data_IF_864549797741
#
_entry.id   IF_864549797741
#
_cell.length_a   1.000
_cell.length_b   1.000
_cell.length_c   1.000
_cell.angle_alpha   90.00
_cell.angle_beta   90.00
_cell.angle_gamma   90.00
#
_symmetry.space_group_name_H-M   'P 1'
#
loop_
_entity.id
_entity.type
_entity.pdbx_description
1 polymer ?
#
# COMPACT_ATOMS: atom_id res chain seq x y z
N UNK A 1 -9.68 17.16 -75.05
CA UNK A 1 -8.34 17.66 -75.20
C UNK A 1 -8.05 18.09 -73.86
N UNK A 2 -6.75 17.41 -73.20
CA UNK A 2 -5.84 17.89 -72.33
C UNK A 2 -6.66 18.11 -70.63
N UNK A 3 -6.08 17.16 -69.24
CA UNK A 3 -4.73 17.23 -69.27
C UNK A 3 -5.13 16.42 -67.95
N UNK A 4 -4.35 15.31 -68.10
CA UNK A 4 -3.96 14.43 -66.30
C UNK A 4 -3.44 15.04 -65.94
N UNK A 5 -3.07 15.46 -64.73
CA UNK A 5 -1.97 15.51 -63.61
C UNK A 5 -2.81 15.54 -61.70
N UNK A 6 -2.33 14.06 -61.54
CA UNK A 6 -1.50 13.48 -60.33
C UNK A 6 -1.41 14.82 -59.19
N UNK A 7 -1.92 13.91 -58.07
CA UNK A 7 -2.12 14.16 -56.52
C UNK A 7 -1.27 12.90 -55.78
N UNK A 8 -0.19 12.59 -56.14
CA UNK A 8 0.67 11.22 -54.85
C UNK A 8 1.12 12.46 -54.12
N UNK A 9 0.97 12.77 -53.31
CA UNK A 9 1.52 13.22 -51.45
C UNK A 9 0.43 13.86 -50.72
N UNK A 10 0.29 12.37 -49.82
CA UNK A 10 -0.16 12.39 -48.84
C UNK A 10 -0.37 10.56 -48.07
N UNK A 11 0.68 10.35 -48.02
CA UNK A 11 0.90 8.86 -47.34
C UNK A 11 2.16 8.70 -46.65
N UNK A 12 2.60 9.76 -46.12
CA UNK A 12 3.99 10.04 -45.26
C UNK A 12 4.25 10.46 -43.72
N UNK A 13 2.84 10.82 -43.25
CA UNK A 13 2.93 11.86 -42.27
C UNK A 13 1.96 11.26 -40.91
N UNK A 14 2.01 9.62 -41.03
CA UNK A 14 1.20 9.11 -40.10
C UNK A 14 2.13 8.09 -38.81
N UNK A 15 2.92 7.73 -39.67
CA UNK A 15 3.85 7.07 -38.86
C UNK A 15 5.19 7.73 -37.88
N UNK A 16 4.88 8.83 -37.37
CA UNK A 16 5.78 9.87 -36.60
C UNK A 16 5.72 10.25 -35.20
N UNK A 17 3.79 9.73 -34.83
CA UNK A 17 3.62 10.07 -34.00
C UNK A 17 3.58 9.16 -32.67
N UNK A 18 3.07 7.83 -32.85
CA UNK A 18 3.22 6.59 -32.10
C UNK A 18 4.27 6.56 -31.68
N UNK A 19 5.64 7.16 -32.11
CA UNK A 19 6.58 6.30 -30.94
C UNK A 19 6.97 7.05 -29.88
N UNK A 20 7.05 8.53 -29.47
CA UNK A 20 6.89 9.39 -28.66
C UNK A 20 6.29 9.05 -27.28
N UNK A 21 4.87 8.75 -27.61
CA UNK A 21 3.93 8.24 -26.03
C UNK A 21 4.20 7.18 -25.54
N UNK A 22 4.52 6.22 -26.18
CA UNK A 22 5.39 5.07 -25.61
C UNK A 22 6.96 4.94 -24.17
N UNK A 23 7.83 5.92 -25.24
CA UNK A 23 8.63 6.25 -24.40
C UNK A 23 8.54 7.42 -23.13
N UNK A 24 7.07 8.05 -22.96
CA UNK A 24 7.19 8.94 -21.51
C UNK A 24 6.37 8.54 -20.51
N UNK A 25 5.91 7.22 -21.37
CA UNK A 25 5.26 6.05 -20.08
C UNK A 25 6.17 5.20 -19.17
N UNK A 26 6.95 5.06 -20.08
CA UNK A 26 8.48 3.78 -19.79
C UNK A 26 9.20 4.77 -18.69
N UNK A 27 9.25 6.41 -18.98
CA UNK A 27 9.87 7.13 -17.63
C UNK A 27 9.15 7.44 -16.54
N UNK A 28 8.03 7.20 -16.11
CA UNK A 28 7.65 7.48 -14.85
C UNK A 28 7.42 6.22 -13.52
N UNK A 29 7.66 4.91 -14.54
CA UNK A 29 8.23 3.80 -13.45
C UNK A 29 9.64 3.74 -12.54
N UNK A 30 10.43 5.31 -12.28
CA UNK A 30 11.80 4.68 -12.13
C UNK A 30 12.27 5.82 -10.95
N UNK A 31 11.64 6.01 -10.38
CA UNK A 31 12.06 7.04 -8.73
C UNK A 31 11.95 6.54 -7.52
N UNK A 32 10.84 5.08 -7.28
CA UNK A 32 10.76 4.75 -5.96
C UNK A 32 12.46 4.54 -5.62
N UNK A 33 12.70 5.08 -4.36
CA UNK A 33 13.91 4.68 -3.96
C UNK A 33 14.17 3.87 -2.94
N UNK A 34 14.69 2.83 -3.52
CA UNK A 34 15.04 1.77 -2.81
C UNK A 34 16.40 1.80 -2.02
N UNK A 35 16.02 1.22 -0.81
CA UNK A 35 17.62 1.61 0.36
C UNK A 35 18.28 0.85 -0.41
N UNK A 36 19.66 1.14 -0.36
CA UNK A 36 21.06 0.90 -0.87
C UNK A 36 20.75 -0.51 0.36
N UNK A 37 21.15 -1.69 -0.76
CA UNK A 37 21.39 -3.03 -0.25
C UNK A 37 22.51 -3.55 0.06
N UNK A 38 23.39 -2.77 0.25
CA UNK A 38 24.64 -3.25 0.42
C UNK A 38 25.60 -1.97 1.13
N UNK A 39 24.53 -1.74 2.26
CA UNK A 39 25.26 -0.19 3.10
C UNK A 39 25.94 -1.13 4.57
N UNK A 40 26.06 -2.16 4.37
CA UNK A 40 26.79 -3.11 5.28
C UNK A 40 26.45 -3.72 6.98
N UNK A 41 24.77 -2.85 6.48
CA UNK A 41 24.27 -3.96 7.86
C UNK A 41 23.85 -5.31 6.78
N UNK A 42 23.10 -6.22 8.04
CA UNK A 42 23.06 -7.51 7.69
C UNK A 42 21.64 -7.94 7.27
N UNK A 43 21.34 -8.61 6.62
CA UNK A 43 20.19 -8.76 6.02
C UNK A 43 19.87 -10.71 5.81
N UNK A 44 18.64 -10.78 6.63
CA UNK A 44 18.04 -11.76 7.03
C UNK A 44 17.80 -13.02 5.74
N UNK A 45 17.85 -13.91 6.21
CA UNK A 45 17.24 -14.18 4.64
C UNK A 45 16.02 -15.06 5.19
N UNK A 46 14.85 -14.00 3.95
CA UNK A 46 13.29 -14.20 4.13
C UNK A 46 13.53 -14.99 3.05
N UNK A 47 12.12 -16.42 3.15
CA UNK A 47 11.95 -16.94 1.90
C UNK A 47 10.57 -16.92 2.21
N UNK A 48 9.77 -16.96 0.88
CA UNK A 48 8.45 -16.56 0.84
C UNK A 48 7.94 -18.49 0.83
N UNK A 49 7.16 -18.87 1.35
CA UNK A 49 6.34 -20.17 1.92
C UNK A 49 5.39 -20.42 1.98
N UNK A 50 4.71 -21.46 1.05
CA UNK A 50 3.63 -21.84 1.22
C UNK A 50 3.03 -22.25 2.40
N UNK A 51 1.76 -21.96 3.43
CA UNK A 51 0.89 -22.37 4.55
C UNK A 51 1.60 -21.47 5.47
N UNK A 52 2.56 -20.64 5.39
CA UNK A 52 3.08 -19.61 6.72
C UNK A 52 3.55 -18.11 6.23
N UNK A 53 3.16 -18.35 5.13
CA UNK A 53 3.28 -16.75 4.32
C UNK A 53 1.63 -16.09 4.29
N UNK A 54 1.87 -14.64 4.78
CA UNK A 54 0.52 -13.87 4.34
C UNK A 54 0.93 -12.31 3.73
N UNK A 55 0.00 -11.90 2.78
CA UNK A 55 0.12 -10.71 2.74
C UNK A 55 -0.76 -9.57 3.33
N UNK A 56 -0.34 -8.62 4.34
CA UNK A 56 -1.01 -7.51 4.82
C UNK A 56 -0.41 -6.23 4.94
N UNK A 57 -2.04 -5.86 4.17
CA UNK A 57 -2.12 -4.28 4.11
C UNK A 57 -2.82 -3.69 4.72
N UNK A 58 -2.24 -2.74 5.20
CA UNK A 58 -2.27 -1.26 6.46
C UNK A 58 -3.52 -0.03 5.14
N UNK A 59 -4.80 0.29 6.16
CA UNK A 59 -5.20 1.49 5.56
C UNK A 59 -5.46 1.52 3.86
N UNK A 60 -5.84 0.40 2.91
CA UNK A 60 -5.93 0.74 1.60
C UNK A 60 -7.27 1.56 1.95
N UNK A 61 -7.72 2.25 2.41
CA UNK A 61 -8.70 3.31 2.28
C UNK A 61 -8.31 4.73 1.56
N UNK A 62 -9.51 5.19 0.88
CA UNK A 62 -9.94 6.45 -0.24
C UNK A 62 -9.27 7.49 0.82
N UNK A 63 -9.26 7.87 2.27
CA UNK A 63 -8.75 8.95 2.56
C UNK A 63 -7.07 9.39 2.94
N UNK A 64 -6.24 8.05 2.68
CA UNK A 64 -5.18 8.32 2.09
C UNK A 64 -5.19 7.68 0.66
N UNK A 65 -5.58 7.32 -0.14
CA UNK A 65 -5.19 6.74 -1.58
C UNK A 65 -6.37 7.51 -2.82
N UNK A 66 -7.40 8.22 -2.57
CA UNK A 66 -7.94 9.09 -3.39
C UNK A 66 -7.53 10.29 -3.71
N UNK A 67 -7.56 10.54 -4.66
CA UNK A 67 -7.16 12.27 -4.90
C UNK A 67 -7.76 13.54 -4.28
N UNK A 68 -9.63 12.47 -3.53
CA UNK A 68 -10.53 13.01 -3.23
C UNK A 68 -9.90 13.09 -1.48
N UNK A 69 -9.21 11.99 -1.02
CA UNK A 69 -9.00 12.12 0.02
C UNK A 69 -8.61 12.98 1.33
N UNK A 70 -8.73 12.91 2.40
CA UNK A 70 -8.98 14.34 3.02
C UNK A 70 -7.42 14.46 3.53
N UNK A 71 -6.42 13.42 3.52
CA UNK A 71 -5.02 13.54 3.39
C UNK A 71 -3.94 14.00 2.40
N UNK A 72 -4.78 13.69 0.65
CA UNK A 72 -4.05 13.93 -0.28
C UNK A 72 -3.12 14.71 -0.49
N UNK A 73 -3.34 16.24 0.15
CA UNK A 73 -2.64 17.24 0.08
C UNK A 73 -1.08 17.29 0.58
N UNK A 74 -1.04 16.19 1.26
CA UNK A 74 0.35 15.79 2.27
C UNK A 74 0.75 14.10 1.40
N UNK A 75 0.03 13.21 1.16
CA UNK A 75 0.44 11.89 0.76
C UNK A 75 0.30 12.02 -0.35
N UNK A 76 -0.13 12.30 -1.46
CA UNK A 76 -0.53 12.15 -2.96
C UNK A 76 0.91 12.38 -4.02
N UNK A 77 1.70 13.09 -3.34
CA UNK A 77 2.87 13.25 -4.01
C UNK A 77 3.49 12.09 -3.93
N UNK A 78 4.14 11.26 -2.50
CA UNK A 78 4.68 10.44 -2.19
C UNK A 78 3.85 8.94 -3.09
N UNK A 79 2.39 8.85 -3.32
CA UNK A 79 1.28 7.76 -3.12
C UNK A 79 1.73 8.09 -5.12
N UNK A 80 1.54 9.15 -5.62
CA UNK A 80 2.29 9.11 -7.50
C UNK A 80 3.45 8.96 -7.97
N UNK A 81 4.28 9.26 -6.86
CA UNK A 81 6.02 8.84 -7.14
C UNK A 81 6.21 7.75 -6.75
N UNK A 82 5.91 6.75 -5.92
CA UNK A 82 5.77 5.45 -5.20
C UNK A 82 4.98 4.57 -6.21
N UNK A 83 4.37 5.34 -7.48
CA UNK A 83 3.20 4.09 -7.38
C UNK A 83 2.33 3.32 -6.74
N UNK A 84 2.25 3.42 -5.77
CA UNK A 84 1.49 3.23 -4.42
C UNK A 84 0.19 1.98 -4.80
N UNK A 85 -0.78 3.30 -5.25
CA UNK A 85 -2.12 2.47 -5.79
C UNK A 85 -2.05 1.35 -6.85
N UNK A 86 -1.10 1.63 -7.35
CA UNK A 86 -0.64 0.14 -8.98
C UNK A 86 -0.26 -0.97 -8.05
N UNK A 87 0.74 -0.62 -7.79
CA UNK A 87 1.57 -1.78 -6.54
C UNK A 87 0.42 -2.45 -5.94
N UNK A 88 -0.33 -1.76 -4.79
CA UNK A 88 -1.01 -1.98 -4.16
C UNK A 88 -1.65 -3.82 -4.51
N UNK A 89 -2.65 -2.84 -5.99
CA UNK A 89 -3.59 -3.45 -6.65
C UNK A 89 -2.58 -5.10 -7.06
N UNK A 90 -1.63 -4.47 -7.81
CA UNK A 90 -0.36 -5.79 -8.55
C UNK A 90 0.21 -7.00 -7.02
N UNK A 91 -0.02 -6.70 -5.64
CA UNK A 91 0.10 -7.23 -5.02
C UNK A 91 -0.91 -7.62 -4.71
N UNK A 92 -2.72 -7.58 -4.01
CA UNK A 92 -3.84 -8.11 -3.99
C UNK A 92 -3.96 -9.14 -5.31
N UNK A 93 -3.24 -9.08 -6.86
CA UNK A 93 -4.01 -9.82 -7.85
C UNK A 93 -2.92 -10.97 -8.05
N UNK A 94 -1.41 -10.61 -7.43
CA UNK A 94 -0.79 -11.81 -7.61
C UNK A 94 -1.14 -12.97 -6.46
N UNK A 95 -1.62 -12.03 -5.08
CA UNK A 95 -1.78 -13.44 -3.92
C UNK A 95 -3.22 -13.80 -4.45
N UNK A 96 -4.21 -12.81 -4.85
CA UNK A 96 -5.51 -13.86 -5.54
C UNK A 96 -4.98 -15.13 -6.48
N UNK A 97 -4.00 -14.37 -7.57
CA UNK A 97 -3.65 -15.92 -8.30
C UNK A 97 -3.06 -17.03 -7.92
N UNK A 98 -2.16 -17.07 -6.24
CA UNK A 98 -1.57 -17.85 -6.60
C UNK A 98 -2.26 -18.77 -4.95
N UNK A 99 -3.15 -17.96 -4.37
CA UNK A 99 -3.93 -17.97 -3.11
C UNK A 99 -2.97 -17.78 -2.05
N UNK A 100 -2.19 -17.06 -2.24
CA UNK A 100 -1.60 -16.60 -0.74
C UNK A 100 -2.44 -15.82 0.17
N UNK A 101 -2.58 -16.39 1.61
CA UNK A 101 -4.11 -14.94 2.32
C UNK A 101 -3.53 -14.09 2.55
N UNK A 102 -4.48 -12.96 2.42
CA UNK A 102 -4.61 -12.03 2.51
C UNK A 102 -5.59 -11.16 3.86
N UNK A 103 -4.55 -10.33 4.63
CA UNK A 103 -4.90 -9.51 5.45
C UNK A 103 -4.97 -8.07 5.44
N UNK A 104 -6.31 -7.72 5.76
CA UNK A 104 -6.30 -6.29 5.66
C UNK A 104 -6.63 -5.48 7.09
N UNK A 105 -5.51 -4.21 7.42
CA UNK A 105 -5.74 -3.85 8.97
C UNK A 105 -6.43 -2.43 8.57
N UNK A 106 -7.51 -2.56 8.77
CA UNK A 106 -7.96 -0.75 8.58
C UNK A 106 -8.05 0.01 10.08
N UNK A 107 -8.01 1.04 9.54
CA UNK A 107 -8.32 2.26 10.59
C UNK A 107 -9.76 2.73 10.60
N UNK A 108 -10.32 2.59 11.85
CA UNK A 108 -11.38 3.41 11.96
C UNK A 108 -11.55 4.42 13.03
N UNK A 109 -12.31 5.59 13.09
CA UNK A 109 -12.67 6.03 14.38
C UNK A 109 -14.12 6.25 14.60
N UNK A 110 -14.61 6.11 15.68
CA UNK A 110 -16.22 6.10 15.96
C UNK A 110 -16.18 7.34 16.98
N UNK A 111 -17.76 8.07 16.84
CA UNK A 111 -18.08 8.69 17.66
C UNK A 111 -17.51 8.66 19.23
N UNK A 112 -17.25 8.08 19.68
CA UNK A 112 -17.16 8.03 21.25
C UNK A 112 -15.35 8.43 21.13
N UNK A 113 -14.75 8.02 20.09
CA UNK A 113 -13.00 8.35 19.92
C UNK A 113 -13.10 9.68 19.70
N UNK A 114 -13.81 10.38 19.29
CA UNK A 114 -13.54 11.96 19.73
C UNK A 114 -13.77 12.88 20.69
N UNK A 115 -14.02 11.38 22.08
CA UNK A 115 -14.20 11.98 23.18
C UNK A 115 -12.96 12.09 24.07
N UNK A 116 -11.56 11.18 23.40
CA UNK A 116 -10.68 11.09 23.76
C UNK A 116 -9.97 12.73 24.60
N UNK A 117 -9.59 12.33 26.04
CA UNK A 117 -8.90 13.34 26.72
C UNK A 117 -7.32 13.25 26.55
N UNK A 118 -6.78 12.58 26.03
CA UNK A 118 -5.62 12.21 25.71
C UNK A 118 -5.09 12.01 24.22
N UNK A 119 -4.54 12.80 23.80
CA UNK A 119 -4.05 12.20 21.99
C UNK A 119 -2.98 13.34 21.88
N UNK A 120 -2.33 12.05 20.69
CA UNK A 120 -1.29 12.93 20.06
C UNK A 120 -1.43 14.33 19.17
N UNK A 121 -0.28 14.69 18.45
CA UNK A 121 -0.79 15.50 17.90
C UNK A 121 -1.32 15.44 16.38
N UNK A 122 -1.18 14.10 15.80
CA UNK A 122 -1.88 13.27 14.45
C UNK A 122 -2.70 13.30 14.83
N UNK A 123 -3.59 12.53 16.23
CA UNK A 123 -4.89 12.10 16.22
C UNK A 123 -5.79 13.19 16.58
N UNK A 124 -5.33 14.35 16.93
CA UNK A 124 -6.30 15.84 16.99
C UNK A 124 -6.43 16.54 16.04
N UNK A 125 -5.15 16.21 14.96
CA UNK A 125 -5.22 16.57 13.36
C UNK A 125 -6.62 15.53 12.86
N UNK A 126 -6.26 14.10 13.11
CA UNK A 126 -7.20 13.25 12.04
C UNK A 126 -8.71 13.38 12.67
N UNK A 127 -9.10 13.36 13.90
CA UNK A 127 -10.56 13.75 14.39
C UNK A 127 -11.02 15.21 13.98
N UNK A 128 -10.36 16.64 13.94
CA UNK A 128 -10.71 17.67 13.26
C UNK A 128 -10.77 17.26 11.97
N UNK A 129 -10.50 16.82 11.10
CA UNK A 129 -10.39 16.23 9.62
C UNK A 129 -10.94 15.65 9.48
N UNK A 130 -11.57 14.82 10.31
CA UNK A 130 -13.01 13.69 10.13
C UNK A 130 -12.31 12.39 9.35
N UNK A 131 -10.57 12.30 9.50
CA UNK A 131 -10.09 10.95 8.73
C UNK A 131 -10.55 9.63 9.47
N UNK A 132 -10.50 8.26 8.66
CA UNK A 132 -11.16 7.39 9.04
C UNK A 132 -12.50 7.35 9.74
N UNK A 133 -12.82 8.36 9.92
CA UNK A 133 -14.58 8.51 10.49
C UNK A 133 -15.90 7.24 9.76
N UNK A 134 -16.27 6.71 10.58
CA UNK A 134 -17.33 5.96 10.91
C UNK A 134 -18.48 6.72 11.50
N UNK A 135 -20.06 6.36 10.97
CA UNK A 135 -20.83 6.82 11.92
C UNK A 135 -21.20 6.28 13.15
N UNK A 136 -20.76 4.53 12.83
CA UNK A 136 -21.32 3.96 14.26
C UNK A 136 -20.52 2.27 14.09
N UNK A 137 -20.07 1.24 14.84
CA UNK A 137 -19.68 0.53 15.12
C UNK A 137 -20.31 -0.89 14.34
N UNK A 138 -21.34 -0.99 14.22
CA UNK A 138 -22.67 -1.94 13.83
C UNK A 138 -23.20 -1.36 12.84
N UNK A 139 -22.93 -0.10 12.27
CA UNK A 139 -23.53 0.42 11.24
C UNK A 139 -22.66 0.48 9.66
N UNK A 140 -23.07 0.14 8.91
CA UNK A 140 -22.37 0.89 7.55
C UNK A 140 -23.14 2.13 6.85
N UNK A 141 -23.82 2.81 7.56
CA UNK A 141 -24.75 3.97 7.31
C UNK A 141 -23.49 4.98 6.75
N UNK A 142 -23.70 5.10 5.26
CA UNK A 142 -22.09 6.27 5.22
C UNK A 142 -21.14 6.01 5.09
N UNK A 143 -20.73 4.58 4.62
CA UNK A 143 -19.56 4.13 4.80
C UNK A 143 -19.18 3.96 3.55
N UNK A 144 -19.86 3.66 2.08
CA UNK A 144 -20.11 3.37 1.03
C UNK A 144 -19.06 4.77 0.47
N UNK A 145 -17.87 4.91 -0.23
CA UNK A 145 -17.36 5.85 -1.23
C UNK A 145 -16.72 6.96 -0.06
N UNK A 146 -17.61 6.52 1.48
CA UNK A 146 -16.13 7.44 2.45
C UNK A 146 -14.76 7.30 2.36
N UNK A 147 -14.33 8.33 3.04
CA UNK A 147 -12.99 8.46 3.19
C UNK A 147 -12.31 7.24 4.51
N UNK A 148 -13.35 6.24 4.90
CA UNK A 148 -13.30 5.45 5.27
C UNK A 148 -13.33 4.10 4.41
N UNK A 149 -13.90 4.16 3.52
CA UNK A 149 -14.15 3.04 2.95
C UNK A 149 -12.93 2.73 1.67
N UNK A 150 -12.50 1.42 1.59
CA UNK A 150 -11.79 0.87 0.85
C UNK A 150 -11.44 1.84 -0.99
N UNK A 151 -10.05 2.24 -0.92
CA UNK A 151 -10.35 2.49 -2.89
C UNK A 151 -10.98 1.62 -3.41
N UNK A 152 -11.81 1.80 -4.43
CA UNK A 152 -12.87 0.99 -5.09
C UNK A 152 -12.07 -0.13 -5.77
N UNK A 153 -11.00 -0.27 -6.75
CA UNK A 153 -10.23 -0.79 -7.11
C UNK A 153 -9.19 -2.32 -6.50
N UNK A 154 -9.84 -1.86 -5.36
CA UNK A 154 -9.42 -2.82 -4.32
C UNK A 154 -10.68 -3.82 -3.63
N UNK A 155 -11.80 -3.33 -3.92
CA UNK A 155 -13.07 -3.75 -3.31
C UNK A 155 -12.86 -5.44 -3.63
N UNK A 156 -12.69 -5.71 -4.87
CA UNK A 156 -13.13 -7.28 -5.57
C UNK A 156 -12.36 -7.94 -4.63
N UNK A 157 -11.14 -7.70 -4.17
CA UNK A 157 -10.20 -8.34 -3.58
C UNK A 157 -10.29 -8.32 -2.43
N UNK A 158 -10.52 -7.34 -1.71
CA UNK A 158 -11.05 -7.06 -0.30
C UNK A 158 -12.35 -7.91 0.30
N UNK A 159 -13.22 -7.53 -0.45
CA UNK A 159 -14.63 -8.49 -0.44
C UNK A 159 -14.85 -9.54 -1.43
N UNK A 160 -13.65 -10.46 -1.57
CA UNK A 160 -14.12 -11.41 -2.42
C UNK A 160 -14.55 -12.86 -1.23
N UNK A 161 -14.54 -12.70 0.11
CA UNK A 161 -14.63 -13.96 0.99
C UNK A 161 -13.70 -14.75 1.58
N UNK A 162 -12.55 -14.14 0.79
CA UNK A 162 -11.23 -15.01 1.41
C UNK A 162 -10.34 -13.88 2.04
N UNK A 163 -10.07 -12.68 1.70
CA UNK A 163 -9.95 -11.81 2.80
C UNK A 163 -9.83 -11.70 3.84
N UNK A 164 -9.53 -11.79 4.69
CA UNK A 164 -9.30 -11.50 6.47
C UNK A 164 -8.96 -9.85 6.39
N UNK A 165 -10.21 -9.17 6.77
CA UNK A 165 -10.55 -7.86 7.59
C UNK A 165 -10.29 -8.27 8.90
N UNK A 166 -9.81 -7.51 9.47
CA UNK A 166 -9.45 -7.43 10.58
C UNK A 166 -10.59 -6.50 11.48
N UNK A 167 -10.33 -6.21 12.80
CA UNK A 167 -10.97 -5.13 13.48
C UNK A 167 -10.07 -3.84 13.41
N UNK A 168 -10.75 -2.43 13.27
CA UNK A 168 -9.99 -2.00 13.29
C UNK A 168 -8.64 -1.25 14.23
N UNK A 169 -7.89 -1.07 13.89
CA UNK A 169 -6.35 -0.45 14.56
C UNK A 169 -6.92 1.22 14.99
N UNK A 170 -6.69 1.86 16.23
CA UNK A 170 -6.99 2.98 16.50
C UNK A 170 -5.93 4.03 16.28
N UNK A 171 -4.74 3.57 16.90
CA UNK A 171 -3.71 4.75 16.69
C UNK A 171 -2.86 4.39 15.36
N UNK A 172 -1.71 3.00 15.25
CA UNK A 172 -0.99 2.94 14.23
C UNK A 172 -0.42 1.50 14.22
N UNK A 173 -0.54 0.67 15.01
CA UNK A 173 0.06 -0.40 14.97
C UNK A 173 -0.72 -1.45 15.66
N UNK A 174 -0.58 -3.15 15.16
CA UNK A 174 -2.06 -3.65 15.23
C UNK A 174 -2.23 -3.98 16.94
N UNK A 175 -2.13 -3.62 17.75
CA UNK A 175 -1.73 -3.71 19.45
C UNK A 175 -3.31 -3.42 19.90
N UNK A 176 -4.11 -2.91 19.09
CA UNK A 176 -5.37 -2.38 19.38
C UNK A 176 -6.29 -3.50 18.21
N UNK A 177 -6.14 -4.60 17.60
CA UNK A 177 -6.55 -5.19 16.94
C UNK A 177 -6.36 -6.55 16.75
N UNK A 178 -7.04 -7.36 16.27
CA UNK A 178 -6.89 -9.05 16.00
C UNK A 178 -5.57 -9.49 15.01
N UNK A 179 -5.46 -8.74 14.29
CA UNK A 179 -4.37 -9.22 13.29
C UNK A 179 -3.29 -10.20 13.73
N UNK A 180 -2.41 -9.68 14.71
CA UNK A 180 -1.02 -11.08 15.61
C UNK A 180 -2.46 -12.05 15.50
N UNK A 181 -3.71 -12.03 16.37
CA UNK A 181 -4.10 -13.54 16.70
C UNK A 181 -4.52 -14.35 15.33
N UNK A 182 -5.39 -13.43 14.62
CA UNK A 182 -5.96 -14.28 13.27
C UNK A 182 -4.80 -14.68 12.21
N UNK A 183 -3.42 -13.79 12.27
CA UNK A 183 -2.25 -14.25 11.20
C UNK A 183 -1.35 -15.77 12.29
N UNK A 184 -1.54 -15.72 13.58
CA UNK A 184 -0.88 -16.97 14.51
C UNK A 184 -2.88 -18.42 14.08
N UNK A 185 -3.88 -17.98 14.34
CA UNK A 185 -4.91 -18.84 14.27
C UNK A 185 -4.32 -19.86 12.85
N UNK A 186 -4.08 -18.81 12.01
CA UNK A 186 -3.74 -19.53 10.47
C UNK A 186 -2.21 -19.91 10.32
N UNK A 187 -1.67 -20.46 11.43
CA UNK A 187 -0.56 -20.88 11.34
C UNK A 187 1.07 -19.86 10.32
N UNK A 188 0.51 -18.50 10.21
CA UNK A 188 1.36 -17.88 9.40
C UNK A 188 2.44 -16.97 10.43
N UNK A 189 3.84 -17.15 10.09
CA UNK A 189 4.74 -16.96 11.17
C UNK A 189 5.79 -15.57 10.05
N UNK A 190 5.45 -15.50 8.46
CA UNK A 190 6.12 -14.53 8.15
C UNK A 190 4.93 -13.26 7.25
N UNK A 191 5.23 -12.38 7.05
CA UNK A 191 4.47 -11.44 6.85
C UNK A 191 5.17 -10.61 5.54
N UNK A 192 4.23 -10.29 4.57
CA UNK A 192 4.49 -9.44 3.35
C UNK A 192 3.86 -8.07 3.85
N UNK A 193 4.18 -6.72 4.17
CA UNK A 193 3.76 -6.05 4.98
C UNK A 193 3.30 -4.40 3.59
N UNK A 194 2.46 -4.45 3.39
CA UNK A 194 2.45 -3.13 2.32
C UNK A 194 1.23 -2.46 2.86
N UNK A 195 0.99 -0.76 2.16
CA UNK A 195 -0.29 -0.08 2.40
C UNK A 195 0.21 1.25 3.51
N UNK A 196 -0.84 1.84 3.81
CA UNK A 196 -0.49 3.35 4.47
C UNK A 196 -0.22 3.12 5.73
N UNK A 197 0.09 4.22 6.47
CA UNK A 197 1.16 5.54 6.01
C UNK A 197 2.08 4.73 6.16
N UNK A 198 3.19 4.79 5.30
CA UNK A 198 4.83 4.28 5.70
C UNK A 198 5.69 4.56 7.20
N UNK A 199 5.39 6.05 7.22
CA UNK A 199 6.71 6.18 8.86
C UNK A 199 5.57 6.21 9.85
N UNK A 200 4.01 5.33 9.75
CA UNK A 200 3.24 5.48 10.64
C UNK A 200 2.55 4.61 11.12
N UNK A 201 1.20 3.88 10.59
CA UNK A 201 0.50 2.43 10.58
C UNK A 201 1.53 1.24 10.10
N UNK A 202 2.07 1.36 8.98
CA UNK A 202 2.97 0.41 8.37
C UNK A 202 3.86 0.03 8.83
N UNK A 203 5.12 1.41 9.05
CA UNK A 203 6.16 1.60 10.27
C UNK A 203 6.07 0.60 11.76
N UNK A 204 4.85 1.28 12.28
CA UNK A 204 4.15 0.22 13.89
C UNK A 204 3.92 -1.37 13.49
N UNK A 205 3.15 -1.50 12.59
CA UNK A 205 2.26 -2.81 12.53
C UNK A 205 4.05 -3.66 11.92
N UNK A 206 5.04 -2.89 11.19
CA UNK A 206 6.65 -4.10 11.19
C UNK A 206 6.71 -3.98 12.47
N UNK A 207 7.07 -3.05 13.37
CA UNK A 207 7.68 -2.70 14.63
C UNK A 207 6.86 -3.98 15.54
N UNK A 208 5.61 -4.12 15.51
CA UNK A 208 4.83 -4.78 16.61
C UNK A 208 4.92 -6.07 16.06
N UNK A 209 4.73 -6.35 14.39
CA UNK A 209 4.72 -8.15 14.41
C UNK A 209 5.98 -8.36 14.35
N UNK A 210 7.26 -7.65 14.41
CA UNK A 210 8.61 -8.08 15.03
C UNK A 210 8.99 -8.17 15.91
N UNK A 211 8.34 -7.73 17.20
CA UNK A 211 8.28 -8.01 18.78
C UNK A 211 7.92 -9.20 19.07
N UNK A 212 6.03 -9.71 18.06
CA UNK A 212 5.47 -10.75 18.44
C UNK A 212 6.19 -12.04 17.92
N UNK A 213 7.53 -11.78 16.93
CA UNK A 213 8.10 -12.81 16.55
C UNK A 213 7.84 -13.29 15.65
N UNK A 214 7.45 -12.43 14.60
CA UNK A 214 7.12 -12.33 12.94
C UNK A 214 8.34 -12.25 12.33
N UNK A 215 8.57 -12.63 11.31
CA UNK A 215 9.14 -12.16 9.77
C UNK A 215 8.33 -11.30 9.19
N UNK A 216 9.15 -10.25 9.46
CA UNK A 216 8.08 -9.08 8.43
C UNK A 216 9.10 -8.69 7.18
N UNK A 217 8.49 -8.72 5.89
CA UNK A 217 9.28 -8.11 4.47
C UNK A 217 8.36 -6.73 4.41
N UNK A 218 9.05 -5.57 4.52
CA UNK A 218 8.15 -4.26 3.44
C UNK A 218 8.29 -4.11 2.43
N UNK A 219 7.06 -4.02 1.56
CA UNK A 219 7.38 -4.01 0.30
C UNK A 219 7.91 -1.89 -0.13
N UNK A 220 8.67 -1.56 -0.18
CA UNK A 220 8.95 -0.43 -0.27
C UNK A 220 8.10 0.55 -0.98
N UNK A 221 7.95 0.49 -2.21
CA UNK A 221 7.46 1.28 -3.74
C UNK A 221 5.46 0.39 -3.55
N UNK A 222 5.19 -0.16 -2.44
CA UNK A 222 3.96 -0.01 -2.08
C UNK A 222 3.32 0.29 -0.93
N UNK A 223 3.75 1.31 -0.32
CA UNK A 223 3.27 2.33 0.81
C UNK A 223 4.19 3.70 0.14
N UNK A 224 3.75 4.57 1.02
CA UNK A 224 4.16 6.16 0.64
C UNK A 224 3.34 7.00 2.42
N UNK A 225 4.54 7.90 2.21
CA UNK A 225 4.47 9.00 3.06
C UNK A 225 3.96 10.61 3.44
N UNK A 226 3.67 11.10 4.14
CA UNK A 226 3.43 12.48 4.19
C UNK A 226 4.29 12.96 3.67
N UNK A 227 4.68 14.01 2.97
CA UNK A 227 5.98 14.64 2.30
C UNK A 227 5.05 16.54 2.69
N UNK A 228 6.02 17.32 3.49
CA UNK A 228 5.75 18.82 4.02
C UNK A 228 6.77 19.76 3.81
N UNK A 229 6.82 20.94 3.72
CA UNK A 229 7.83 21.80 3.94
C UNK A 229 8.77 21.08 4.60
N UNK A 230 9.03 20.35 6.05
CA UNK A 230 9.76 20.46 7.11
C UNK A 230 10.12 18.82 6.88
N UNK A 231 8.94 17.93 6.75
CA UNK A 231 9.14 16.61 7.00
C UNK A 231 8.77 15.72 5.82
N UNK A 232 9.82 14.40 5.47
CA UNK A 232 9.80 13.50 4.75
C UNK A 232 8.87 11.73 5.40
N UNK A 233 7.83 11.41 5.33
CA UNK A 233 7.19 10.56 6.06
C UNK A 233 7.85 9.41 5.48
N UNK A 234 8.08 9.10 3.98
CA UNK A 234 8.65 8.38 3.26
C UNK A 234 9.82 7.95 3.37
N UNK A 235 10.97 9.12 3.77
CA UNK A 235 12.43 9.03 3.72
C UNK A 235 12.62 8.51 4.90
N UNK A 236 12.01 8.67 6.33
CA UNK A 236 11.98 8.52 7.54
C UNK A 236 11.43 6.92 7.60
N UNK A 237 10.59 6.92 7.06
CA UNK A 237 10.41 5.30 7.05
C UNK A 237 11.28 3.88 6.15
N UNK A 238 11.49 4.51 5.39
CA UNK A 238 12.41 3.60 4.73
C UNK A 238 13.96 3.61 5.32
N UNK A 239 14.69 4.16 5.99
CA UNK A 239 15.42 4.38 7.12
C UNK A 239 15.32 3.11 7.92
N UNK A 240 14.44 3.30 8.70
CA UNK A 240 13.81 2.39 9.66
C UNK A 240 13.04 1.15 9.27
N UNK A 241 12.75 0.77 8.16
CA UNK A 241 12.45 -0.41 7.30
C UNK A 241 13.89 -0.68 7.08
N UNK A 242 14.73 -0.39 7.32
CA UNK A 242 16.23 -1.13 6.10
C UNK A 242 16.90 -1.77 8.04
N UNK A 243 16.33 -0.56 8.76
CA UNK A 243 17.59 -1.38 10.05
C UNK A 243 16.44 -2.05 11.01
N UNK A 244 14.98 -2.60 10.88
CA UNK A 244 13.75 -3.05 11.49
C UNK A 244 13.39 -4.55 10.83
N UNK A 245 12.55 -4.70 9.77
CA UNK A 245 12.44 -5.17 8.61
C UNK A 245 13.54 -6.88 8.24
N UNK A 246 13.06 -7.95 8.32
CA UNK A 246 13.61 -8.57 8.13
C UNK A 246 14.16 -9.16 6.33
N UNK A 247 13.25 -8.51 6.14
CA UNK A 247 13.41 -8.20 4.49
C UNK A 247 13.02 -6.48 4.45
N UNK A 248 13.08 -5.65 3.14
CA UNK A 248 12.86 -4.92 2.40
C UNK A 248 12.61 -5.10 0.29
N UNK A 249 11.91 -4.77 -0.26
CA UNK A 249 11.98 -4.93 -1.10
C UNK A 249 11.12 -4.33 -2.04
N UNK A 250 10.83 -4.24 -3.47
CA UNK A 250 9.96 -3.65 -4.47
C UNK A 250 9.17 -4.69 -4.73
N UNK A 251 7.74 -4.24 -5.01
CA UNK A 251 6.49 -4.87 -5.49
C UNK A 251 6.85 -5.58 -6.76
N UNK A 252 8.30 -5.69 -7.87
CA UNK A 252 8.51 -6.19 -8.88
C UNK A 252 8.86 -7.83 -8.79
N UNK A 253 10.35 -7.48 -7.63
CA UNK A 253 10.59 -8.56 -6.58
C UNK A 253 10.01 -9.07 -6.06
N UNK A 254 9.00 -8.30 -5.09
CA UNK A 254 7.96 -9.61 -3.94
C UNK A 254 6.87 -10.44 -4.95
N UNK A 255 6.54 -10.08 -6.04
CA UNK A 255 5.51 -10.57 -6.99
C UNK A 255 6.56 -11.93 -7.33
N UNK A 256 7.72 -11.52 -8.07
CA UNK A 256 8.64 -12.46 -8.72
C UNK A 256 8.76 -13.66 -7.45
N UNK A 257 9.24 -13.68 -6.47
CA UNK A 257 9.61 -14.16 -5.05
C UNK A 257 7.86 -15.12 -4.34
N UNK A 258 6.84 -14.22 -4.41
CA UNK A 258 5.55 -15.12 -4.34
C UNK A 258 5.46 -15.93 -5.23
N UNK A 259 5.31 -15.76 -6.19
CA UNK A 259 5.35 -16.83 -7.55
C UNK A 259 6.25 -17.91 -7.19
N UNK A 260 7.72 -17.63 -7.26
CA UNK A 260 8.60 -19.01 -6.59
C UNK A 260 8.01 -19.87 -5.58
N UNK A 261 7.67 -19.07 -4.53
CA UNK A 261 7.55 -19.58 -2.89
C UNK A 261 6.10 -20.21 -3.43
N UNK A 262 4.84 -20.38 -4.31
CA UNK A 262 3.87 -20.85 -4.48
C UNK A 262 3.83 -21.86 -5.53
N UNK A 263 4.64 -21.75 -6.59
CA UNK A 263 3.86 -22.30 -7.82
C UNK A 263 4.76 -24.11 -7.39
N UNK A 264 5.87 -24.27 -6.35
CA UNK A 264 6.19 -25.70 -6.03
C UNK A 264 5.12 -26.11 -5.23
#
# INVERSE_FOLDING_TARGET
MKIVKSSVLALVLFNLLSVSVHAEVASIAATAKTPPQNDGLPMPKFTITKGNTALVITDPQNDFLSPKGVTWGVVGKSVTENGTVANLETLFKTAEAVDLPVFVSPHYYYPHDNKWKFEGALEVLMHKIQMFERKDQLSVEGFEGSGADWLNRYKPYINNGKTVVTSPHKLYGPESNDLALQLRKQGIDKVILAGMSANLCTESHMRELVEQGFEVMVVTDATAGAITEHYDGYEAALTNFRFIASKIDNTENTVRDIKAGFEE
#
